data_IF_927790193638
#
_entry.id   IF_927790193638
#
_cell.length_a   1.000
_cell.length_b   1.000
_cell.length_c   1.000
_cell.angle_alpha   90.00
_cell.angle_beta   90.00
_cell.angle_gamma   90.00
#
_symmetry.space_group_name_H-M   'P 1'
#
loop_
_entity.id
_entity.type
_entity.pdbx_description
1 polymer ?
#
# COMPACT_ATOMS: atom_id res chain seq x y z
N UNK A 1 23.33 -1.53 11.19
CA UNK A 1 22.94 -0.62 12.07
C UNK A 1 21.53 -1.67 13.01
N UNK A 2 21.56 -0.85 13.58
CA UNK A 2 19.99 -1.13 14.35
C UNK A 2 19.56 -0.13 15.45
N UNK A 3 18.19 -0.28 15.07
CA UNK A 3 17.11 0.47 15.60
C UNK A 3 16.28 -0.45 16.43
N UNK A 4 15.47 0.25 17.36
CA UNK A 4 14.34 -0.54 17.96
C UNK A 4 12.92 0.74 17.80
N UNK A 5 11.83 0.46 17.63
CA UNK A 5 10.73 1.47 17.80
C UNK A 5 9.35 0.77 18.14
N UNK A 6 8.95 1.14 19.06
CA UNK A 6 7.79 1.04 19.91
C UNK A 6 6.27 0.16 18.77
N UNK A 7 5.84 -0.54 18.81
CA UNK A 7 4.62 -0.57 18.18
C UNK A 7 3.30 -0.75 19.05
N UNK A 8 2.34 -0.27 18.77
CA UNK A 8 0.85 -0.11 19.02
C UNK A 8 -0.31 -0.25 18.61
N UNK A 9 -1.21 -1.04 19.27
CA UNK A 9 -2.78 -0.80 18.51
C UNK A 9 -3.39 0.16 17.60
N UNK A 10 -2.83 1.15 17.90
CA UNK A 10 -3.55 2.56 18.07
C UNK A 10 -2.85 2.45 16.11
N UNK A 11 -1.63 2.07 15.55
CA UNK A 11 -1.20 1.85 14.01
C UNK A 11 -1.54 0.74 13.66
N UNK A 12 -2.35 -0.17 14.04
CA UNK A 12 -2.47 -1.57 13.85
C UNK A 12 -1.29 -2.58 13.95
N UNK A 13 -0.27 -2.13 14.96
CA UNK A 13 0.90 -2.75 15.35
C UNK A 13 2.11 -2.79 14.26
N UNK A 14 1.53 -1.44 13.01
CA UNK A 14 2.68 -1.11 11.81
C UNK A 14 3.96 -0.16 12.54
N UNK A 15 5.39 -0.74 12.34
CA UNK A 15 6.57 0.30 12.39
C UNK A 15 7.00 0.84 11.20
N UNK A 16 7.31 2.15 11.50
CA UNK A 16 8.22 3.20 10.72
C UNK A 16 9.24 3.66 11.09
N UNK A 17 10.31 2.99 10.18
CA UNK A 17 11.89 3.06 10.68
C UNK A 17 12.51 3.92 9.86
N UNK A 18 13.10 4.93 10.05
CA UNK A 18 14.02 5.94 9.37
C UNK A 18 15.38 5.18 9.39
N UNK A 19 16.17 4.95 8.40
CA UNK A 19 17.38 4.49 8.92
C UNK A 19 18.61 5.52 8.30
N UNK A 20 19.37 6.55 8.92
CA UNK A 20 20.17 7.27 8.48
C UNK A 20 21.51 6.88 8.11
N UNK A 21 22.42 7.60 7.62
CA UNK A 21 23.84 7.49 7.88
C UNK A 21 24.75 6.68 6.89
N UNK A 22 23.46 5.44 5.75
CA UNK A 22 23.71 4.38 4.47
C UNK A 22 24.48 5.52 3.74
N UNK A 23 25.38 4.31 3.23
CA UNK A 23 26.05 5.10 2.17
C UNK A 23 25.37 4.93 0.81
N UNK A 24 25.41 5.55 -0.31
CA UNK A 24 24.86 5.69 -1.51
C UNK A 24 25.27 4.38 -2.82
N UNK A 25 24.36 4.09 -3.36
CA UNK A 25 24.32 3.47 -4.02
C UNK A 25 24.75 1.63 -3.74
N UNK A 26 24.06 1.50 -2.59
CA UNK A 26 24.62 0.30 -2.09
C UNK A 26 23.21 -0.55 -1.44
N UNK A 27 23.71 -1.87 -1.52
CA UNK A 27 22.50 -2.85 -1.74
C UNK A 27 22.68 -3.19 0.32
N UNK A 28 21.73 -3.28 0.98
CA UNK A 28 21.57 -3.30 2.26
C UNK A 28 20.35 -4.32 2.19
N UNK A 29 20.68 -5.63 3.43
CA UNK A 29 19.45 -6.18 3.94
C UNK A 29 19.46 -6.23 5.32
N UNK A 30 17.36 -6.13 5.47
CA UNK A 30 17.31 -5.69 6.70
C UNK A 30 16.00 -6.88 6.82
N UNK A 31 15.73 -7.30 8.34
CA UNK A 31 15.19 -7.78 8.83
C UNK A 31 14.50 -7.19 10.52
N UNK A 32 13.19 -7.13 10.45
CA UNK A 32 12.57 -7.04 11.75
C UNK A 32 12.55 -8.35 12.33
N UNK A 33 12.22 -7.80 13.97
CA UNK A 33 12.63 -8.94 14.80
C UNK A 33 11.58 -8.58 16.05
N UNK A 34 10.54 -9.22 16.61
CA UNK A 34 10.24 -8.82 17.88
C UNK A 34 10.74 -9.59 18.93
N UNK A 35 10.06 -8.82 20.31
CA UNK A 35 10.84 -9.32 21.79
C UNK A 35 10.54 -10.85 21.76
N UNK A 36 9.77 -11.41 21.44
CA UNK A 36 9.80 -12.99 21.35
C UNK A 36 10.93 -13.73 20.54
N UNK A 37 11.64 -13.24 19.19
CA UNK A 37 12.68 -13.62 18.50
C UNK A 37 12.08 -13.59 17.00
N UNK A 38 10.69 -14.04 17.16
CA UNK A 38 9.99 -13.84 15.95
C UNK A 38 10.59 -13.08 14.66
N UNK A 39 11.02 -13.63 13.58
CA UNK A 39 11.44 -12.69 12.49
C UNK A 39 10.51 -12.01 11.46
N UNK A 40 10.57 -11.16 10.75
CA UNK A 40 9.94 -11.17 9.25
C UNK A 40 11.09 -11.54 8.46
N UNK A 41 10.48 -11.65 6.73
CA UNK A 41 11.30 -11.75 5.77
C UNK A 41 12.77 -11.02 5.69
N UNK A 42 13.33 -11.57 5.38
CA UNK A 42 14.98 -10.69 4.85
C UNK A 42 14.38 -9.58 3.43
N UNK A 43 14.13 -8.61 3.99
CA UNK A 43 14.42 -7.72 2.98
C UNK A 43 15.89 -7.19 2.48
N UNK A 44 15.36 -7.04 0.86
CA UNK A 44 16.38 -6.11 0.39
C UNK A 44 16.10 -4.57 0.14
N UNK A 45 16.89 -3.82 0.45
CA UNK A 45 16.87 -2.54 -0.58
C UNK A 45 18.25 -1.75 -1.38
N UNK A 46 17.80 -0.82 -1.92
CA UNK A 46 19.22 -0.04 -2.51
C UNK A 46 19.25 1.61 -1.86
N UNK A 47 20.22 1.94 -1.65
CA UNK A 47 19.79 3.41 -1.39
C UNK A 47 20.74 4.01 -2.79
N UNK A 48 19.72 5.10 -3.00
CA UNK A 48 19.67 6.09 -3.68
C UNK A 48 21.47 6.25 -4.53
N UNK A 49 21.46 6.43 -5.94
CA UNK A 49 23.19 6.72 -5.94
C UNK A 49 23.42 8.75 -5.67
N UNK A 50 24.24 8.97 -5.90
CA UNK A 50 24.55 10.79 -5.86
C UNK A 50 23.78 11.03 -6.79
N UNK A 51 23.82 12.24 -7.16
CA UNK A 51 22.88 12.96 -8.00
C UNK A 51 23.80 13.44 -9.27
N UNK A 52 25.23 12.95 -9.03
CA UNK A 52 26.00 12.67 -11.01
C UNK A 52 26.46 11.42 -11.00
N UNK A 53 26.06 10.30 -10.28
CA UNK A 53 26.75 9.07 -10.29
C UNK A 53 25.98 8.36 -11.67
N UNK A 54 26.70 8.60 -12.77
CA UNK A 54 26.30 8.50 -14.22
C UNK A 54 25.60 6.83 -14.17
N UNK A 55 25.61 6.03 -13.42
CA UNK A 55 25.13 4.76 -13.36
C UNK A 55 23.68 4.67 -13.81
N UNK A 56 23.15 3.47 -14.50
CA UNK A 56 21.78 3.05 -15.23
C UNK A 56 21.82 2.77 -13.99
N UNK A 57 19.95 3.14 -13.70
CA UNK A 57 19.15 2.84 -12.91
C UNK A 57 17.89 2.08 -13.65
N UNK A 58 17.78 0.84 -13.18
CA UNK A 58 16.55 -0.40 -13.49
C UNK A 58 15.41 -0.27 -12.95
N UNK A 59 14.58 0.09 -13.55
CA UNK A 59 13.05 -0.43 -12.40
C UNK A 59 11.98 -0.94 -13.43
N UNK A 60 11.20 -1.54 -12.68
CA UNK A 60 9.67 -1.88 -13.37
C UNK A 60 8.49 -0.63 -12.78
N UNK A 61 7.61 -0.69 -13.44
CA UNK A 61 6.49 0.29 -12.81
C UNK A 61 5.36 -0.69 -12.84
N UNK A 62 4.37 -0.40 -11.63
CA UNK A 62 3.12 -1.24 -11.80
C UNK A 62 2.26 -0.60 -11.43
N UNK A 63 0.67 -1.23 -11.47
CA UNK A 63 -0.42 -0.22 -10.55
C UNK A 63 -1.11 -1.33 -10.99
N UNK A 64 -2.94 -0.88 -10.13
CA UNK A 64 -4.01 -1.66 -10.36
C UNK A 64 -3.60 -2.90 -10.08
N UNK A 65 -3.40 -3.05 -8.61
CA UNK A 65 -3.45 -4.54 -8.51
C UNK A 65 -4.85 -5.20 -7.66
N UNK A 66 -5.59 -5.95 -8.35
CA UNK A 66 -6.52 -6.67 -7.51
C UNK A 66 -6.34 -8.31 -7.03
N UNK A 67 -6.00 -8.09 -5.69
CA UNK A 67 -6.22 -9.73 -5.01
C UNK A 67 -7.12 -10.61 -5.26
N UNK A 68 -8.48 -9.61 -5.27
CA UNK A 68 -10.24 -10.26 -5.36
C UNK A 68 -10.31 -10.70 -6.16
N UNK A 69 -10.27 -10.19 -7.59
CA UNK A 69 -10.53 -10.79 -8.82
C UNK A 69 -8.62 -12.01 -9.11
N UNK A 70 -7.95 -12.13 -8.07
CA UNK A 70 -6.95 -13.16 -8.71
C UNK A 70 -5.50 -12.45 -7.91
N UNK A 71 -4.75 -13.72 -8.35
CA UNK A 71 -3.40 -14.15 -7.39
C UNK A 71 -2.50 -13.06 -8.10
N UNK A 72 -1.55 -12.13 -7.04
CA UNK A 72 -0.86 -11.30 -7.86
C UNK A 72 0.88 -12.07 -8.48
N UNK A 73 0.40 -13.16 -9.21
CA UNK A 73 1.57 -13.93 -10.11
C UNK A 73 2.54 -13.42 -10.84
N UNK A 74 2.10 -12.06 -11.17
CA UNK A 74 2.75 -11.33 -11.97
C UNK A 74 4.13 -10.63 -11.45
N UNK A 75 4.11 -10.73 -10.17
CA UNK A 75 5.39 -10.52 -9.54
C UNK A 75 6.69 -12.09 -9.26
N UNK A 76 5.71 -12.70 -9.15
CA UNK A 76 6.62 -14.22 -9.20
C UNK A 76 7.41 -14.44 -10.81
N UNK A 77 6.46 -14.26 -11.90
CA UNK A 77 7.22 -13.76 -12.80
C UNK A 77 8.47 -12.69 -13.26
N UNK A 78 8.05 -11.53 -12.33
CA UNK A 78 9.05 -10.36 -12.22
C UNK A 78 10.63 -11.14 -11.43
N UNK A 79 9.95 -11.65 -10.62
CA UNK A 79 11.24 -12.01 -9.92
C UNK A 79 12.00 -13.25 -10.44
N UNK A 80 11.64 -13.97 -11.26
CA UNK A 80 11.83 -15.18 -11.63
C UNK A 80 12.86 -14.62 -13.34
N UNK A 81 12.51 -13.34 -13.75
CA UNK A 81 13.12 -12.71 -14.86
C UNK A 81 14.58 -12.09 -14.51
N UNK A 82 14.07 -11.34 -13.47
CA UNK A 82 15.24 -10.59 -12.83
C UNK A 82 16.09 -11.36 -12.15
N UNK A 83 16.03 -12.53 -11.34
CA UNK A 83 17.15 -13.70 -11.01
C UNK A 83 18.04 -14.02 -12.14
N UNK A 84 17.51 -14.37 -13.84
CA UNK A 84 18.09 -14.33 -14.96
C UNK A 84 18.76 -13.35 -15.47
N UNK A 85 18.38 -11.93 -14.97
CA UNK A 85 18.91 -11.10 -15.79
C UNK A 85 20.56 -10.60 -15.54
N UNK A 86 21.70 -10.50 -16.33
CA UNK A 86 22.69 -10.06 -16.04
C UNK A 86 22.56 -9.04 -14.90
N UNK A 87 23.93 -9.01 -13.70
CA UNK A 87 23.51 -8.30 -12.50
C UNK A 87 23.08 -6.68 -12.96
N UNK A 88 23.64 -6.12 -13.94
CA UNK A 88 23.60 -5.20 -14.66
C UNK A 88 22.56 -4.57 -14.91
N UNK A 89 21.48 -5.53 -14.95
CA UNK A 89 20.01 -5.06 -16.10
C UNK A 89 18.91 -6.05 -14.93
N UNK A 90 19.51 -6.14 -13.60
CA UNK A 90 18.44 -6.07 -12.17
C UNK A 90 17.81 -5.24 -11.99
N UNK A 91 16.61 -5.46 -11.34
CA UNK A 91 16.36 -4.37 -11.24
C UNK A 91 16.37 -3.55 -9.35
N UNK A 92 16.77 -2.25 -9.23
CA UNK A 92 16.81 -1.67 -8.62
C UNK A 92 16.11 -1.28 -7.30
N UNK A 93 14.38 -0.99 -8.08
CA UNK A 93 13.36 -0.98 -7.51
C UNK A 93 12.05 -0.94 -8.49
N UNK A 94 10.66 -1.13 -7.67
CA UNK A 94 9.71 -0.82 -8.27
C UNK A 94 8.94 0.11 -7.74
N UNK A 95 8.84 0.55 -9.13
CA UNK A 95 7.55 2.33 -8.83
C UNK A 95 6.08 1.71 -8.86
N UNK A 96 5.44 1.54 -7.38
CA UNK A 96 3.91 1.69 -7.73
C UNK A 96 3.11 2.96 -8.05
N UNK A 97 2.33 3.04 -9.29
CA UNK A 97 1.86 4.24 -9.62
C UNK A 97 0.36 4.52 -9.13
N UNK A 98 -0.27 3.65 -7.74
CA UNK A 98 -1.28 3.63 -6.96
C UNK A 98 -2.70 2.33 -7.52
N UNK A 99 -3.41 2.54 -7.00
CA UNK A 99 -4.25 1.09 -6.96
C UNK A 99 -3.11 0.31 -6.16
N UNK A 100 -2.96 0.25 -4.66
CA UNK A 100 -2.08 -1.02 -4.20
C UNK A 100 -3.22 -1.81 -3.52
N UNK A 101 -4.42 -1.12 -3.13
CA UNK A 101 -5.68 -1.82 -2.82
C UNK A 101 -6.71 -1.43 -3.39
N UNK A 102 -7.65 -2.08 -3.98
CA UNK A 102 -9.47 -2.01 -4.13
C UNK A 102 -9.62 -1.83 -3.15
N UNK A 103 -10.46 -0.56 -2.47
CA UNK A 103 -11.39 -0.45 -1.20
C UNK A 103 -12.68 -1.50 -1.87
N UNK A 104 -13.26 -1.79 -3.09
CA UNK A 104 -14.54 -2.32 -3.09
C UNK A 104 -14.23 -3.45 -3.50
N UNK A 105 -14.87 -4.46 -2.59
CA UNK A 105 -14.24 -6.10 -2.28
C UNK A 105 -15.68 -6.75 -2.90
N UNK A 106 -15.56 -8.07 -3.18
CA UNK A 106 -16.83 -8.80 -3.74
C UNK A 106 -16.00 -10.51 -2.99
N UNK A 107 -17.28 -10.89 -2.04
CA UNK A 107 -17.22 -11.76 -1.54
C UNK A 107 -17.48 -13.29 -2.07
N UNK A 108 -16.43 -14.50 -2.41
CA UNK A 108 -16.37 -15.58 -2.93
C UNK A 108 -17.67 -16.26 -2.72
N UNK A 109 -18.40 -15.91 -1.38
CA UNK A 109 -19.46 -17.04 -1.25
C UNK A 109 -20.87 -16.01 -2.22
N UNK A 110 -20.70 -14.57 -2.26
CA UNK A 110 -21.69 -13.83 -2.97
C UNK A 110 -21.33 -14.07 -4.80
N UNK A 111 -20.05 -14.13 -4.95
CA UNK A 111 -19.61 -14.17 -6.45
C UNK A 111 -18.83 -15.14 -6.71
N UNK A 112 -18.81 -16.06 -7.38
CA UNK A 112 -17.46 -16.82 -7.11
C UNK A 112 -16.28 -16.51 -8.57
N UNK A 113 -16.59 -15.75 -9.44
CA UNK A 113 -16.25 -15.55 -10.55
C UNK A 113 -15.96 -14.31 -11.05
N UNK A 114 -15.17 -13.50 -12.02
CA UNK A 114 -15.48 -12.35 -12.60
C UNK A 114 -14.52 -12.45 -13.81
N UNK A 115 -14.96 -12.06 -14.82
CA UNK A 115 -13.72 -11.88 -16.25
C UNK A 115 -12.81 -13.69 -15.71
N UNK A 116 -14.04 -14.77 -15.79
CA UNK A 116 -13.40 -16.12 -15.36
C UNK A 116 -12.13 -16.19 -14.60
N UNK A 117 -11.85 -15.52 -14.16
CA UNK A 117 -11.04 -15.00 -12.62
C UNK A 117 -11.75 -15.68 -11.54
N UNK A 118 -11.09 -16.78 -10.52
CA UNK A 118 -11.96 -17.11 -9.08
C UNK A 118 -11.95 -15.62 -8.35
N UNK A 119 -12.82 -15.30 -7.55
CA UNK A 119 -12.49 -14.73 -6.15
C UNK A 119 -12.24 -15.00 -5.55
N UNK A 120 -11.57 -14.10 -4.60
CA UNK A 120 -10.67 -14.44 -3.62
C UNK A 120 -11.20 -13.82 -2.37
N UNK A 121 -11.12 -14.51 -1.22
CA UNK A 121 -11.59 -13.46 0.10
C UNK A 121 -10.55 -12.31 0.34
N UNK A 122 -10.53 -11.12 0.61
CA UNK A 122 -9.49 -10.30 1.03
C UNK A 122 -9.84 -9.75 1.84
N UNK A 123 -10.99 -9.05 2.54
CA UNK A 123 -11.45 -9.11 3.84
C UNK A 123 -13.00 -8.77 4.16
N UNK A 124 -13.49 -8.66 4.99
CA UNK A 124 -14.95 -9.05 5.90
C UNK A 124 -15.28 -7.63 5.91
N UNK A 125 -16.30 -6.67 5.69
CA UNK A 125 -16.78 -5.31 5.75
C UNK A 125 -18.12 -5.54 6.24
N UNK A 126 -18.47 -6.25 7.62
CA UNK A 126 -19.37 -6.08 8.17
C UNK A 126 -20.34 -5.05 8.18
N UNK A 127 -19.87 -4.00 8.40
CA UNK A 127 -20.24 -2.88 8.85
C UNK A 127 -20.52 -1.80 7.49
N UNK A 128 -19.61 -2.26 6.51
CA UNK A 128 -19.24 -1.17 5.15
C UNK A 128 -20.75 -1.58 4.82
N UNK A 129 -21.11 -0.53 3.61
CA UNK A 129 -22.23 -0.32 2.62
C UNK A 129 -21.90 -1.60 1.49
N UNK A 130 -22.70 -1.18 1.17
CA UNK A 130 -22.78 -2.57 -0.92
C UNK A 130 -23.52 -1.77 -1.36
N UNK A 131 -22.79 -1.85 -2.88
CA UNK A 131 -23.02 -1.24 -3.97
C UNK A 131 -22.77 -2.52 -4.73
N UNK A 132 -24.29 -2.94 -5.47
CA UNK A 132 -24.15 -4.34 -6.59
C UNK A 132 -23.97 -4.89 -5.63
N UNK A 133 -22.31 -5.89 -6.29
CA UNK A 133 -21.69 -7.03 -5.24
C UNK A 133 -20.76 -6.54 -4.62
N UNK A 134 -20.10 -5.35 -4.73
CA UNK A 134 -19.64 -4.42 -3.99
C UNK A 134 -19.12 -4.05 -2.85
N UNK A 135 -18.76 -4.65 -1.69
CA UNK A 135 -18.77 -4.28 0.24
C UNK A 135 -17.56 -3.08 0.05
N UNK A 136 -17.50 -2.03 0.51
CA UNK A 136 -16.43 -1.03 0.95
C UNK A 136 -16.47 -0.66 2.22
N UNK A 137 -15.62 -0.05 2.36
CA UNK A 137 -15.38 0.89 3.96
C UNK A 137 -15.62 1.83 4.33
N UNK A 138 -16.07 2.25 5.40
CA UNK A 138 -15.99 3.73 5.62
C UNK A 138 -15.61 4.21 7.15
N UNK A 139 -14.75 3.11 7.46
CA UNK A 139 -13.90 3.43 8.71
C UNK A 139 -12.45 2.60 8.61
N UNK A 140 -11.85 3.25 9.09
CA UNK A 140 -10.24 3.33 8.94
C UNK A 140 -9.91 1.01 9.51
N UNK A 141 -10.66 0.97 10.32
CA UNK A 141 -10.55 -0.91 10.41
C UNK A 141 -11.20 -1.15 9.02
N UNK A 142 -11.87 -0.81 8.48
CA UNK A 142 -12.19 -1.40 7.18
C UNK A 142 -10.79 -1.31 5.95
N UNK A 143 -10.32 -0.20 5.78
CA UNK A 143 -9.13 -0.02 5.18
C UNK A 143 -8.06 -0.53 5.87
N UNK A 144 -7.42 -0.66 6.38
CA UNK A 144 -6.83 -2.14 7.28
C UNK A 144 -6.91 -3.10 7.50
N UNK A 145 -8.13 -3.42 7.05
CA UNK A 145 -8.30 -4.89 6.70
C UNK A 145 -8.01 -5.16 5.49
N UNK A 146 -8.50 -4.58 4.49
CA UNK A 146 -8.17 -4.75 3.20
C UNK A 146 -6.47 -4.48 2.66
N UNK A 147 -6.13 -3.45 3.21
CA UNK A 147 -4.41 -3.59 3.33
C UNK A 147 -3.84 -4.88 3.49
N UNK A 148 -4.58 -5.30 5.11
CA UNK A 148 -3.50 -6.58 5.35
C UNK A 148 -4.03 -7.73 4.27
N UNK A 149 -5.32 -7.91 3.77
CA UNK A 149 -5.78 -8.86 3.00
C UNK A 149 -4.69 -8.90 1.86
N UNK A 150 -4.65 -7.62 1.63
CA UNK A 150 -3.39 -7.41 -0.28
C UNK A 150 -1.51 -8.40 0.12
N UNK A 151 -1.69 -7.25 1.46
CA UNK A 151 0.03 -8.20 2.30
C UNK A 151 -0.02 -9.42 2.77
N UNK A 152 -1.08 -9.91 2.57
CA UNK A 152 -0.97 -11.36 2.65
C UNK A 152 -0.52 -12.08 1.05
N UNK A 153 -1.04 -11.40 0.51
CA UNK A 153 -0.47 -12.86 -1.11
C UNK A 153 1.08 -12.92 -0.64
N UNK A 154 1.66 -13.78 -1.12
CA UNK A 154 2.81 -14.78 -1.41
C UNK A 154 3.75 -13.41 -2.05
N UNK A 155 3.02 -13.36 -3.80
CA UNK A 155 3.95 -13.00 -4.36
C UNK A 155 4.47 -11.65 -4.33
N UNK A 156 3.47 -10.94 -3.80
CA UNK A 156 3.70 -9.73 -3.56
C UNK A 156 4.45 -9.41 -2.15
N UNK A 157 4.68 -10.32 -1.19
CA UNK A 157 5.39 -10.40 -0.21
C UNK A 157 6.75 -10.98 -0.63
N UNK A 158 7.08 -11.56 -1.17
CA UNK A 158 8.50 -12.26 -1.95
C UNK A 158 8.88 -10.73 -2.79
N UNK A 159 7.62 -9.99 -3.57
CA UNK A 159 8.49 -8.99 -4.56
C UNK A 159 9.06 -7.80 -3.68
N UNK A 160 8.14 -7.96 -2.60
CA UNK A 160 8.54 -6.27 -1.48
C UNK A 160 10.16 -7.00 -0.72
N UNK A 161 9.80 -7.79 -0.42
CA UNK A 161 11.23 -8.66 0.12
C UNK A 161 12.34 -8.30 -0.60
N UNK A 162 12.20 -8.26 -1.99
CA UNK A 162 13.51 -8.32 -3.38
C UNK A 162 13.65 -6.78 -3.66
N UNK A 163 12.85 -5.88 -3.73
CA UNK A 163 12.83 -5.05 -3.84
C UNK A 163 12.33 -3.40 -2.83
N UNK A 164 12.71 -2.37 -2.54
CA UNK A 164 12.19 -1.16 -2.37
C UNK A 164 10.85 -0.74 -3.43
N UNK A 165 9.75 -1.03 -2.56
CA UNK A 165 8.81 -0.21 -3.67
C UNK A 165 8.60 1.39 -3.00
N UNK A 166 8.87 2.15 -4.65
CA UNK A 166 8.16 3.72 -4.36
C UNK A 166 6.66 3.65 -4.88
N UNK A 167 5.83 3.71 -3.93
CA UNK A 167 4.62 4.33 -4.07
C UNK A 167 4.09 5.65 -4.08
N UNK A 168 3.10 5.65 -5.13
CA UNK A 168 2.27 7.10 -4.94
C UNK A 168 0.48 6.11 -4.68
N UNK A 169 -0.05 6.95 -4.14
CA UNK A 169 -2.07 6.43 -4.40
C UNK A 169 -2.54 6.84 -5.20
N UNK A 170 -3.78 6.40 -6.00
CA UNK A 170 -4.85 6.59 -6.96
C UNK A 170 -6.04 6.88 -6.37
N UNK A 171 -7.07 6.70 -7.14
CA UNK A 171 -8.67 6.66 -6.31
C UNK A 171 -8.81 5.20 -5.63
N UNK A 172 -8.21 4.33 -5.84
CA UNK A 172 -8.72 3.32 -5.13
C UNK A 172 -8.23 2.85 -3.63
N UNK A 173 -7.17 3.94 -3.30
CA UNK A 173 -6.53 3.89 -1.78
C UNK A 173 -7.78 4.78 -1.49
N UNK A 174 -8.98 5.41 -1.62
CA UNK A 174 -10.01 5.67 -0.96
C UNK A 174 -11.11 5.64 -1.62
N UNK A 175 -11.39 5.80 -3.24
CA UNK A 175 -13.23 5.75 -3.53
C UNK A 175 -12.59 5.22 -4.85
N UNK A 176 -13.83 4.27 -5.31
CA UNK A 176 -13.52 3.91 -6.80
C UNK A 176 -13.98 5.12 -8.10
N UNK A 177 -15.09 5.92 -7.47
CA UNK A 177 -15.51 6.71 -8.46
C UNK A 177 -15.83 7.61 -7.26
N UNK A 178 -14.82 7.57 -6.32
CA UNK A 178 -15.17 9.55 -5.72
C UNK A 178 -14.10 10.28 -6.43
N UNK A 179 -14.13 11.42 -5.83
CA UNK A 179 -13.70 12.79 -6.05
C UNK A 179 -13.69 13.31 -5.07
N UNK A 180 -12.35 14.20 -4.73
CA UNK A 180 -12.01 15.39 -3.43
C UNK A 180 -12.16 14.73 -2.15
N UNK A 181 -13.32 14.52 -1.91
CA UNK A 181 -13.89 14.20 -0.19
C UNK A 181 -15.43 13.50 -0.41
N UNK A 182 -15.68 13.08 -1.39
CA UNK A 182 -16.21 12.10 -1.96
C UNK A 182 -16.52 10.89 -1.84
N UNK A 183 -17.21 10.24 -1.04
CA UNK A 183 -17.29 8.58 -0.99
C UNK A 183 -17.92 7.97 -2.36
N UNK A 184 -18.06 7.15 -3.41
CA UNK A 184 -18.75 7.03 -4.62
C UNK A 184 -18.35 5.50 -5.01
N UNK A 185 -19.35 4.90 -4.65
CA UNK A 185 -19.50 3.51 -5.33
C UNK A 185 -20.93 2.86 -5.70
N UNK A 186 -20.52 2.65 -7.39
CA UNK A 186 -22.24 2.48 -8.06
C UNK A 186 -23.08 3.61 -8.16
N UNK A 187 -24.19 3.35 -7.27
CA UNK A 187 -25.59 4.63 -6.30
C UNK A 187 -25.00 4.68 -5.53
N UNK A 188 -24.20 4.40 -4.92
CA UNK A 188 -23.70 5.27 -3.53
C UNK A 188 -22.70 6.15 -3.29
N UNK A 189 -23.35 7.33 -2.96
CA UNK A 189 -22.53 8.48 -3.10
C UNK A 189 -23.10 9.23 -1.58
N UNK A 190 -22.11 9.94 -0.59
CA UNK A 190 -21.96 10.86 0.27
C UNK A 190 -20.63 11.16 0.28
N UNK A 191 -20.83 12.88 1.23
CA UNK A 191 -19.84 13.35 1.83
C UNK A 191 -18.59 12.35 2.51
N UNK A 192 -17.43 12.38 2.65
CA UNK A 192 -16.38 11.40 3.47
C UNK A 192 -15.13 11.87 3.63
N UNK A 193 -15.16 13.31 3.63
CA UNK A 193 -13.80 13.84 5.11
C UNK A 193 -13.22 12.79 5.46
N UNK A 194 -14.15 12.38 6.45
CA UNK A 194 -13.83 11.51 7.89
C UNK A 194 -13.04 9.96 7.06
N UNK A 195 -13.98 9.73 5.99
CA UNK A 195 -13.12 8.43 5.21
C UNK A 195 -12.10 8.62 4.84
N UNK A 196 -12.12 9.87 4.16
CA UNK A 196 -10.69 9.89 3.31
C UNK A 196 -9.27 10.16 4.43
N UNK A 197 -9.86 10.06 5.43
CA UNK A 197 -9.00 10.46 6.80
C UNK A 197 -8.37 9.47 7.44
N UNK A 198 -9.10 8.34 7.51
CA UNK A 198 -9.27 7.01 7.57
C UNK A 198 -8.63 6.47 6.27
N UNK A 199 -8.79 6.51 5.21
CA UNK A 199 -7.86 5.75 3.95
C UNK A 199 -6.64 6.27 3.87
N UNK A 200 -6.19 7.57 4.05
CA UNK A 200 -5.38 8.29 4.22
C UNK A 200 -4.11 7.82 5.29
N UNK A 201 -4.69 7.37 6.52
CA UNK A 201 -4.22 6.80 7.70
C UNK A 201 -3.38 5.54 7.35
N UNK A 202 -4.75 4.53 6.93
CA UNK A 202 -4.39 3.23 6.53
C UNK A 202 -3.22 3.20 5.56
N UNK A 203 -3.58 4.27 4.70
CA UNK A 203 -2.29 4.12 3.77
C UNK A 203 -0.64 4.41 4.18
N UNK A 204 -0.63 5.18 5.43
CA UNK A 204 0.44 6.03 5.96
C UNK A 204 0.86 5.16 6.74
N UNK A 205 0.01 3.85 7.67
CA UNK A 205 0.80 2.96 8.30
C UNK A 205 1.07 1.76 7.73
N UNK A 206 0.26 1.35 6.21
CA UNK A 206 0.97 -0.07 5.61
C UNK A 206 1.81 0.08 4.28
N UNK A 207 1.89 1.52 3.94
CA UNK A 207 2.73 1.90 2.98
C UNK A 207 4.09 2.94 3.44
N UNK A 208 5.17 2.14 2.93
CA UNK A 208 6.77 2.75 3.77
C UNK A 208 7.29 4.18 2.63
N UNK A 209 6.00 4.75 2.42
CA UNK A 209 6.41 5.87 1.77
C UNK A 209 7.16 7.05 2.74
N UNK A 210 7.96 8.12 2.05
CA UNK A 210 8.70 9.10 3.06
C UNK A 210 7.06 10.28 3.08
N UNK A 211 6.59 10.55 4.24
CA UNK A 211 6.03 11.45 3.95
C UNK A 211 6.18 12.63 5.09
N UNK A 212 5.94 14.29 4.53
CA UNK A 212 6.67 15.31 4.86
C UNK A 212 5.44 15.98 5.12
N UNK A 213 5.63 16.80 6.28
CA UNK A 213 4.52 18.31 6.56
C UNK A 213 5.29 19.39 7.13
N UNK A 214 5.65 20.72 6.69
CA UNK A 214 5.91 21.57 7.22
C UNK A 214 7.76 21.27 7.05
N UNK A 215 8.30 20.22 5.90
CA UNK A 215 9.13 20.21 5.95
C UNK A 215 10.05 19.16 6.46
N UNK A 216 9.01 18.73 7.97
CA UNK A 216 9.61 17.39 8.91
C UNK A 216 8.87 16.21 8.32
N UNK A 217 9.58 15.27 8.12
CA UNK A 217 8.90 13.62 7.99
C UNK A 217 8.05 13.46 9.39
N UNK A 218 7.01 12.73 9.08
CA UNK A 218 5.93 12.43 9.75
C UNK A 218 6.80 10.95 10.37
N UNK A 219 6.46 10.76 11.66
CA UNK A 219 6.94 9.23 12.28
C UNK A 219 5.86 9.08 12.36
N UNK A 220 4.35 9.04 12.81
CA UNK A 220 3.05 8.79 12.84
C UNK A 220 1.90 9.93 12.09
N UNK A 221 0.39 9.19 12.39
CA UNK A 221 0.00 10.10 11.72
C UNK A 221 -0.99 10.55 12.43
N UNK A 222 -1.31 12.11 12.07
CA UNK A 222 -1.50 12.89 12.72
C UNK A 222 -3.21 13.25 12.01
N UNK A 223 -3.97 12.66 12.64
CA UNK A 223 -5.38 12.87 11.83
C UNK A 223 -6.01 14.12 12.01
N UNK A 224 -6.50 14.65 10.78
CA UNK A 224 -7.00 16.19 11.42
C UNK A 224 -8.33 15.83 11.62
N UNK A 225 -9.15 16.93 12.54
CA UNK A 225 -10.09 16.50 12.79
C UNK A 225 -11.21 17.30 11.62
N UNK A 226 -12.27 16.83 10.72
CA UNK A 226 -12.76 16.92 10.03
C UNK A 226 -14.38 16.59 10.39
N UNK A 227 -15.19 17.34 9.55
CA UNK A 227 -16.64 17.02 9.70
C UNK A 227 -17.28 16.60 8.33
N UNK A 228 -18.06 15.88 7.95
CA UNK A 228 -18.09 15.11 6.74
C UNK A 228 -19.70 16.66 6.52
N UNK A 229 -19.46 16.86 5.18
CA UNK A 229 -20.11 18.00 4.56
C UNK A 229 -20.40 17.59 3.24
N UNK A 230 -21.66 18.39 2.21
CA UNK A 230 -21.54 18.30 0.94
C UNK A 230 -20.69 19.58 0.73
N UNK A 231 -20.11 19.03 -0.54
CA UNK A 231 -18.89 19.45 -1.19
C UNK A 231 -19.45 21.02 -2.20
N UNK A 232 -19.79 21.86 -1.71
CA UNK A 232 -20.54 23.54 -2.92
C UNK A 232 -19.93 23.50 -3.15
N UNK A 233 -18.16 23.69 -3.60
CA UNK A 233 -17.59 24.71 -4.45
C UNK A 233 -16.38 23.41 -4.83
N UNK A 234 -15.70 23.54 -5.72
CA UNK A 234 -14.43 23.01 -6.03
C UNK A 234 -13.44 23.85 -4.63
N UNK A 235 -12.86 22.65 -3.86
CA UNK A 235 -11.91 22.91 -3.33
C UNK A 235 -10.50 23.44 -4.12
N UNK A 236 -9.51 23.82 -4.32
CA UNK A 236 -8.52 24.21 -4.70
C UNK A 236 -7.71 24.49 -4.18
N UNK A 237 -7.88 23.74 -2.61
CA UNK A 237 -6.19 23.77 -1.81
C UNK A 237 -5.61 22.28 -1.81
#
# INVERSE_FOLDING_TARGET
AHAQTPVSSASDWTARVLIGGLKPARTYWYRFTDTQGNGSRVGRTITAPLPHDPRTVNFAFVSCQDVNEGKLNAYRRMIYEDERAPAAQQLDFVLHLGDFIYEVVEYPDEVKTRYDRTIYEVARLPDGPKAGNFHFPLTLDGYRAIYKGYLADPDLQDARARWPFVAMWDNHEFSWQGWQSIVKAGSFEQPGQSVKVAANQAWFEYIPARVTRGGKQLERFDAPAVKDAPITEFDSN
#
